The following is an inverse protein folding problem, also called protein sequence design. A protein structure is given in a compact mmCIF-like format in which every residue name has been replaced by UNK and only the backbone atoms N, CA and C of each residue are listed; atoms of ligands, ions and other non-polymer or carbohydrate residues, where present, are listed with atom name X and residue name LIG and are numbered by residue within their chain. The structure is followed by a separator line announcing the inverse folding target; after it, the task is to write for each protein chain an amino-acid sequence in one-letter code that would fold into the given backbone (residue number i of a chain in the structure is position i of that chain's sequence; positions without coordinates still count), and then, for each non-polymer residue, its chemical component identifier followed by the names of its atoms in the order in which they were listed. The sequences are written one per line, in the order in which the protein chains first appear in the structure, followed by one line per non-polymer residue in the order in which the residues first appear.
data_IF_716542893286
#
_entry.id   IF_716542893286
#
_cell.length_a   1.000
_cell.length_b   1.000
_cell.length_c   1.000
_cell.angle_alpha   90.00
_cell.angle_beta   90.00
_cell.angle_gamma   90.00
#
_symmetry.space_group_name_H-M   'P 1'
#
loop_
_entity.id
_entity.type
_entity.pdbx_description
1 polymer ?
#
# COMPACT_ATOMS: atom_id res chain seq x y z
N UNK A 1 21.08 -3.14 -2.37
CA UNK A 1 22.09 -3.50 -1.32
C UNK A 1 22.87 -4.38 -0.81
N UNK A 2 22.01 -5.78 -0.27
CA UNK A 2 22.24 -6.65 -0.34
C UNK A 2 22.99 -7.80 -1.15
N UNK A 3 22.21 -7.94 -2.23
CA UNK A 3 23.09 -8.47 -3.36
C UNK A 3 24.29 -8.17 -3.65
N UNK A 4 25.25 -6.43 -3.26
CA UNK A 4 25.93 -6.64 -4.02
C UNK A 4 27.12 -6.18 -2.47
N UNK A 5 26.23 -6.75 -1.10
CA UNK A 5 26.57 -6.30 0.03
C UNK A 5 27.33 -4.84 0.05
N UNK A 6 27.08 -3.98 -0.36
CA UNK A 6 27.34 -2.51 -0.07
C UNK A 6 27.66 -2.59 1.19
N UNK A 7 26.54 -2.20 2.44
CA UNK A 7 26.96 -1.54 3.53
C UNK A 7 28.40 -2.24 4.04
N UNK A 8 28.52 -3.73 4.03
CA UNK A 8 29.37 -4.50 4.73
C UNK A 8 30.98 -3.84 4.08
N UNK A 9 30.63 -3.66 2.88
CA UNK A 9 32.27 -3.23 2.37
C UNK A 9 32.49 -1.55 2.23
N UNK A 10 31.27 -0.95 2.30
CA UNK A 10 31.37 0.42 2.80
C UNK A 10 31.57 0.84 4.66
N UNK A 11 31.36 -0.54 5.21
CA UNK A 11 31.68 -0.36 6.70
C UNK A 11 33.33 -0.36 7.11
N UNK A 12 33.42 -1.42 6.35
CA UNK A 12 35.09 -2.23 5.93
C UNK A 12 36.36 -0.97 5.20
N UNK A 13 35.55 -0.39 4.61
CA UNK A 13 36.61 1.03 3.83
C UNK A 13 36.82 2.20 5.32
N UNK A 14 35.50 2.36 5.59
CA UNK A 14 35.80 3.48 6.82
C UNK A 14 35.91 3.27 7.76
N UNK A 15 35.81 1.61 8.31
CA UNK A 15 36.79 1.31 8.98
C UNK A 15 38.64 1.36 9.12
N UNK A 16 38.99 1.32 7.84
CA UNK A 16 40.53 1.46 6.87
C UNK A 16 41.26 2.25 7.96
N UNK A 17 42.63 1.88 8.13
CA UNK A 17 43.72 3.31 8.44
C UNK A 17 44.02 4.00 7.26
N UNK A 18 44.06 5.28 7.46
CA UNK A 18 44.17 6.30 6.28
C UNK A 18 45.79 5.70 6.18
N UNK A 19 46.85 5.23 6.49
CA UNK A 19 48.16 4.47 6.15
C UNK A 19 47.72 3.03 5.36
N UNK A 20 48.41 3.53 4.24
CA UNK A 20 48.43 2.43 3.04
C UNK A 20 47.39 1.60 2.60
N UNK A 21 46.01 2.79 2.40
CA UNK A 21 44.79 1.98 2.13
C UNK A 21 44.55 1.74 1.29
N UNK A 22 45.49 2.13 0.05
CA UNK A 22 45.21 1.27 -1.36
C UNK A 22 45.33 -0.11 -1.27
N UNK A 23 46.10 -0.27 -0.45
CA UNK A 23 47.36 -2.12 -0.74
C UNK A 23 45.74 -2.65 0.79
N UNK A 24 45.15 -2.03 1.60
CA UNK A 24 44.17 -2.45 2.40
C UNK A 24 43.11 -2.83 1.59
N UNK A 25 42.32 -1.66 0.74
CA UNK A 25 41.06 -2.24 0.07
C UNK A 25 41.50 -3.22 -1.06
N UNK A 26 42.48 -3.56 -1.73
CA UNK A 26 43.13 -4.15 -2.66
C UNK A 26 42.72 -5.77 -1.67
N UNK A 27 43.09 -6.12 -0.91
CA UNK A 27 43.38 -7.25 -0.22
C UNK A 27 42.05 -7.61 0.54
N UNK A 28 40.93 -6.79 0.65
CA UNK A 28 39.61 -6.76 1.52
C UNK A 28 38.74 -7.13 0.31
N UNK A 29 38.86 -6.78 -0.69
CA UNK A 29 37.62 -6.57 -2.13
C UNK A 29 37.45 -7.88 -2.01
N UNK A 30 37.77 -9.01 -1.99
CA UNK A 30 37.32 -10.60 -2.58
C UNK A 30 36.66 -11.03 -1.43
N UNK A 31 36.57 -10.21 -0.51
CA UNK A 31 35.55 -10.34 0.66
C UNK A 31 33.81 -10.38 0.89
N UNK A 32 34.22 -9.06 -0.46
CA UNK A 32 32.43 -8.62 -0.63
C UNK A 32 31.76 -8.69 -1.76
N UNK A 33 32.44 -9.71 -2.55
CA UNK A 33 31.90 -10.56 -3.73
C UNK A 33 30.07 -10.87 -3.47
N UNK A 34 29.29 -10.02 -4.30
CA UNK A 34 28.54 -9.90 -4.54
C UNK A 34 27.86 -10.89 -5.67
N UNK A 35 26.58 -11.03 -6.00
CA UNK A 35 25.84 -11.71 -7.34
C UNK A 35 25.08 -10.02 -7.86
N UNK A 36 24.59 -10.71 -9.00
CA UNK A 36 24.09 -10.22 -10.44
C UNK A 36 22.72 -10.14 -10.10
N UNK A 37 21.85 -9.15 -10.34
CA UNK A 37 20.29 -9.42 -10.29
C UNK A 37 19.68 -10.00 -11.70
N UNK A 38 20.17 -10.49 -12.90
CA UNK A 38 19.51 -10.73 -13.94
C UNK A 38 19.88 -12.09 -13.99
N UNK A 39 18.47 -13.06 -14.18
CA UNK A 39 18.41 -14.31 -13.95
C UNK A 39 17.83 -15.05 -12.93
N UNK A 40 17.91 -14.05 -11.70
CA UNK A 40 17.14 -14.47 -10.20
C UNK A 40 16.27 -14.10 -10.36
N UNK A 41 15.24 -14.73 -9.46
CA UNK A 41 14.42 -14.50 -9.25
C UNK A 41 13.07 -14.14 -8.23
N UNK A 42 12.45 -13.26 -8.38
CA UNK A 42 11.66 -11.84 -7.30
C UNK A 42 10.53 -12.19 -7.15
N UNK A 43 10.34 -12.92 -5.66
CA UNK A 43 8.76 -13.16 -5.35
C UNK A 43 7.90 -12.12 -4.42
N UNK A 44 7.19 -11.82 -5.05
CA UNK A 44 6.53 -10.37 -4.48
C UNK A 44 5.16 -11.03 -4.10
N UNK A 45 5.20 -10.51 -2.69
CA UNK A 45 3.90 -11.19 -1.59
C UNK A 45 3.21 -9.59 -1.85
N UNK A 46 1.93 -9.64 -2.39
CA UNK A 46 0.81 -8.30 -2.54
C UNK A 46 1.57 -7.79 -3.73
N UNK A 47 0.21 -7.61 -4.74
CA UNK A 47 0.35 -7.05 -6.01
C UNK A 47 -0.96 -5.84 -6.24
N UNK A 48 -0.63 -5.22 -4.66
CA UNK A 48 -1.18 -3.94 -4.60
C UNK A 48 0.02 -2.86 -5.65
N UNK A 49 -0.94 -1.40 -5.56
CA UNK A 49 -0.04 -0.43 -5.71
C UNK A 49 1.55 -0.61 -5.90
N UNK A 50 2.06 -0.56 -5.16
CA UNK A 50 3.19 -1.14 -4.61
C UNK A 50 4.15 -2.17 -5.67
N UNK A 51 3.58 -3.39 -5.06
CA UNK A 51 3.85 -4.73 -5.12
C UNK A 51 4.01 -4.51 -7.08
N UNK A 52 3.06 -3.99 -7.73
CA UNK A 52 2.98 -4.65 -9.02
C UNK A 52 4.06 -3.12 -10.20
N UNK A 53 4.27 -1.93 -9.04
CA UNK A 53 5.34 -1.23 -9.50
C UNK A 53 7.22 -1.93 -9.16
N UNK A 54 7.01 -2.70 -7.94
CA UNK A 54 8.38 -3.46 -7.78
C UNK A 54 8.27 -4.66 -8.90
N UNK A 55 7.67 -5.16 -9.33
CA UNK A 55 7.45 -6.00 -10.17
C UNK A 55 7.69 -5.83 -11.59
N UNK A 56 7.55 -4.40 -11.66
CA UNK A 56 7.70 -3.87 -13.05
C UNK A 56 9.21 -3.45 -13.42
N UNK A 57 9.38 -3.01 -12.39
CA UNK A 57 10.87 -2.48 -12.09
C UNK A 57 11.57 -3.58 -12.14
N UNK A 58 11.87 -4.57 -11.52
CA UNK A 58 12.45 -6.18 -11.34
C UNK A 58 12.77 -6.94 -12.36
N UNK A 59 11.46 -7.35 -13.70
CA UNK A 59 11.39 -7.23 -14.58
C UNK A 59 12.38 -6.58 -15.29
N UNK A 60 12.38 -4.97 -15.41
CA UNK A 60 12.77 -4.40 -16.34
C UNK A 60 14.71 -4.44 -16.25
N UNK A 61 15.03 -4.63 -14.89
CA UNK A 61 15.91 -5.12 -14.66
C UNK A 61 17.24 -6.51 -14.83
N UNK A 62 15.81 -7.18 -15.53
CA UNK A 62 16.49 -8.64 -16.05
C UNK A 62 16.07 -9.59 -15.19
N UNK A 63 15.14 -9.61 -13.94
CA UNK A 63 15.08 -10.06 -13.22
C UNK A 63 13.89 -11.79 -13.87
N UNK A 64 13.78 -12.87 -13.21
CA UNK A 64 12.21 -13.32 -13.19
C UNK A 64 11.29 -12.56 -12.17
N UNK A 65 10.39 -12.65 -11.90
CA UNK A 65 8.94 -12.22 -11.15
C UNK A 65 8.06 -13.07 -10.94
N UNK A 66 7.78 -13.81 -9.82
CA UNK A 66 6.38 -14.33 -9.59
C UNK A 66 5.79 -13.41 -8.48
N UNK A 67 4.52 -13.21 -9.06
CA UNK A 67 3.53 -12.66 -7.91
C UNK A 67 2.71 -13.24 -6.73
N UNK A 68 2.03 -13.20 -5.84
CA UNK A 68 1.39 -13.82 -4.99
C UNK A 68 0.20 -12.55 -4.65
N UNK A 69 -1.01 -12.49 -4.85
CA UNK A 69 -1.73 -11.46 -4.50
C UNK A 69 -3.28 -12.25 -4.50
N UNK A 70 -4.20 -12.92 -3.40
CA UNK A 70 -5.53 -13.91 -3.40
C UNK A 70 -6.33 -12.61 -4.28
N UNK A 71 -6.32 -11.18 -3.69
CA UNK A 71 -7.26 -10.12 -3.75
C UNK A 71 -6.30 -9.49 -5.17
N UNK A 72 -5.85 -9.66 -5.93
CA UNK A 72 -5.39 -8.95 -7.04
C UNK A 72 -7.00 -8.27 -7.57
N UNK A 73 -6.87 -6.63 -7.83
CA UNK A 73 -7.99 -6.48 -8.26
C UNK A 73 -7.37 -5.71 -9.80
N UNK A 74 -8.93 -5.92 -10.97
CA UNK A 74 -8.84 -5.72 -12.20
C UNK A 74 -7.36 -4.45 -12.68
N UNK A 75 -7.44 -3.53 -11.86
CA UNK A 75 -6.97 -2.18 -11.73
C UNK A 75 -5.77 -2.56 -11.73
N UNK A 76 -5.60 -2.84 -10.68
CA UNK A 76 -3.61 -3.61 -10.36
C UNK A 76 -3.29 -4.38 -11.45
N UNK A 77 -3.86 -5.69 -11.94
CA UNK A 77 -3.55 -6.89 -13.01
C UNK A 77 -3.28 -5.73 -14.23
N UNK A 78 -4.04 -5.29 -14.75
CA UNK A 78 -4.09 -3.98 -16.01
C UNK A 78 -2.82 -3.12 -15.70
N UNK A 79 -1.92 -3.11 -14.92
CA UNK A 79 -0.68 -2.03 -14.71
C UNK A 79 0.03 -3.21 -14.43
N UNK A 80 0.12 -4.55 -14.55
CA UNK A 80 0.86 -5.61 -14.03
C UNK A 80 2.01 -6.13 -15.66
N UNK A 81 2.65 -5.84 -15.45
CA UNK A 81 3.52 -6.50 -16.68
C UNK A 81 3.37 -8.09 -16.96
N UNK A 82 3.08 -8.26 -18.39
CA UNK A 82 2.49 -9.56 -18.67
C UNK A 82 3.40 -10.73 -18.50
N UNK A 83 4.83 -10.28 -18.12
CA UNK A 83 5.65 -11.29 -18.23
C UNK A 83 6.03 -11.59 -16.77
N UNK A 84 5.50 -11.37 -15.84
CA UNK A 84 5.18 -11.46 -14.16
C UNK A 84 4.37 -12.54 -13.71
N UNK A 85 4.67 -13.68 -13.65
CA UNK A 85 4.43 -15.05 -13.58
C UNK A 85 3.05 -15.19 -12.31
N UNK A 86 2.01 -15.67 -12.01
CA UNK A 86 1.16 -15.89 -10.98
C UNK A 86 1.75 -17.51 -10.45
N UNK A 87 1.88 -17.06 -9.34
CA UNK A 87 2.11 -17.87 -8.22
C UNK A 87 1.04 -18.76 -7.62
N UNK A 88 0.35 -19.88 -7.53
CA UNK A 88 -0.97 -20.24 -6.85
C UNK A 88 -0.77 -20.53 -5.69
N UNK A 89 0.63 -20.36 -5.11
CA UNK A 89 0.25 -20.15 -3.51
C UNK A 89 1.36 -19.78 -3.00
N UNK A 90 1.48 -19.03 -1.77
CA UNK A 90 2.47 -18.29 -0.97
C UNK A 90 3.60 -19.38 -1.12
N UNK A 91 3.24 -20.95 -0.52
CA UNK A 91 4.53 -21.40 -0.74
C UNK A 91 5.21 -22.06 -1.61
N UNK A 92 4.69 -21.97 -2.80
CA UNK A 92 5.29 -22.10 -3.93
C UNK A 92 6.01 -20.78 -4.41
N UNK A 93 5.68 -19.54 -4.09
CA UNK A 93 6.18 -18.53 -4.56
C UNK A 93 7.68 -18.74 -3.72
N UNK A 94 7.47 -18.70 -2.13
CA UNK A 94 8.67 -18.74 -1.17
C UNK A 94 9.59 -19.79 -2.18
N UNK A 95 9.31 -21.16 -2.50
CA UNK A 95 10.44 -21.96 -2.85
C UNK A 95 11.16 -21.46 -4.47
N UNK A 96 10.33 -20.65 -5.31
CA UNK A 96 10.96 -20.22 -5.85
C UNK A 96 11.99 -18.48 -6.06
N UNK A 97 11.94 -18.47 -5.22
CA UNK A 97 12.18 -16.79 -4.92
C UNK A 97 13.45 -16.85 -4.26
N UNK A 98 14.80 -16.39 -5.05
CA UNK A 98 16.10 -15.71 -4.69
C UNK A 98 16.03 -14.78 -3.60
N UNK A 99 14.73 -13.53 -3.91
CA UNK A 99 14.68 -12.72 -3.50
C UNK A 99 13.20 -12.28 -2.66
N UNK A 100 12.60 -12.35 -1.57
CA UNK A 100 11.19 -12.21 -1.63
C UNK A 100 10.87 -10.69 -0.70
N UNK A 101 9.73 -9.94 -1.48
CA UNK A 101 9.27 -8.59 -0.86
C UNK A 101 7.90 -8.38 -1.01
N UNK A 102 7.65 -7.74 0.78
CA UNK A 102 6.43 -7.89 0.96
C UNK A 102 6.11 -6.86 0.81
N UNK A 103 4.42 -6.51 0.46
CA UNK A 103 3.79 -5.72 0.00
C UNK A 103 2.39 -5.42 0.27
N UNK A 104 1.81 -6.16 1.75
CA UNK A 104 0.51 -6.47 1.89
C UNK A 104 0.35 -5.84 3.30
N UNK A 105 -0.77 -5.37 3.83
CA UNK A 105 -1.21 -4.94 5.16
C UNK A 105 -0.93 -5.93 6.49
N UNK A 106 -0.78 -5.48 7.67
CA UNK A 106 -0.61 -6.31 9.13
C UNK A 106 -2.16 -6.63 8.92
N UNK A 107 -2.43 -7.90 9.00
CA UNK A 107 -3.77 -8.41 9.37
C UNK A 107 -3.68 -9.62 9.84
N UNK A 108 -4.37 -10.35 10.64
CA UNK A 108 -4.57 -11.57 10.70
C UNK A 108 -3.90 -12.91 9.70
N UNK A 109 -4.62 -12.71 9.04
CA UNK A 109 -3.83 -13.65 7.81
C UNK A 109 -2.66 -13.66 7.27
N UNK A 110 -1.90 -12.29 7.50
CA UNK A 110 -0.60 -12.02 6.83
C UNK A 110 0.44 -11.55 8.46
N UNK A 111 -0.10 -11.83 9.83
CA UNK A 111 0.91 -12.01 10.46
C UNK A 111 1.76 -13.71 10.61
N UNK A 112 3.04 -13.14 10.52
CA UNK A 112 4.48 -13.85 10.50
C UNK A 112 3.82 -15.15 9.36
N UNK A 113 3.42 -14.04 8.06
CA UNK A 113 3.51 -14.95 7.03
C UNK A 113 4.54 -16.20 6.30
N UNK A 114 6.08 -15.51 6.83
CA UNK A 114 7.09 -15.84 7.21
C UNK A 114 7.69 -16.29 7.71
N UNK A 115 7.16 -17.06 8.52
CA UNK A 115 7.10 -18.34 9.51
C UNK A 115 8.63 -19.19 9.36
N UNK A 116 8.98 -20.33 10.25
CA UNK A 116 10.06 -21.03 10.29
C UNK A 116 9.61 -22.49 9.08
N UNK A 117 8.39 -22.72 8.70
CA UNK A 117 8.10 -23.80 7.94
C UNK A 117 8.28 -23.25 6.71
N UNK A 118 7.56 -22.17 6.57
CA UNK A 118 7.82 -21.41 4.93
C UNK A 118 9.44 -21.00 4.62
N UNK A 119 10.06 -20.42 5.64
CA UNK A 119 11.49 -20.26 5.73
C UNK A 119 11.93 -21.54 5.15
N UNK A 120 11.67 -22.34 5.57
CA UNK A 120 12.54 -23.78 5.25
C UNK A 120 12.54 -24.10 3.43
N UNK A 121 10.94 -23.74 3.08
CA UNK A 121 11.12 -23.63 1.57
C UNK A 121 11.44 -23.22 1.06
N UNK A 122 12.37 -22.03 1.15
CA UNK A 122 13.23 -20.96 0.19
C UNK A 122 14.44 -21.60 -0.40
N UNK A 123 14.84 -21.33 -1.07
CA UNK A 123 16.01 -21.40 -1.94
C UNK A 123 17.05 -21.17 -0.57
N UNK A 124 17.91 -22.13 -0.69
CA UNK A 124 19.03 -21.83 0.03
C UNK A 124 20.09 -20.36 0.03
N UNK A 125 20.54 -19.21 0.80
CA UNK A 125 20.86 -18.14 0.84
C UNK A 125 19.55 -17.18 0.11
N UNK A 126 18.22 -17.25 0.02
CA UNK A 126 17.56 -16.20 0.09
C UNK A 126 17.47 -14.97 0.27
N UNK A 127 17.24 -13.91 -0.23
CA UNK A 127 17.12 -12.43 0.58
C UNK A 127 15.95 -12.13 0.86
N UNK A 128 15.73 -11.70 2.22
CA UNK A 128 14.11 -11.29 2.53
C UNK A 128 14.05 -9.66 2.62
N UNK A 129 13.07 -9.16 2.23
CA UNK A 129 13.06 -7.36 1.81
C UNK A 129 11.18 -7.38 2.86
N UNK A 130 11.53 -6.75 3.94
CA UNK A 130 10.35 -6.21 4.44
C UNK A 130 10.20 -4.97 4.24
N UNK A 131 9.58 -3.88 3.87
CA UNK A 131 9.65 -2.50 3.75
C UNK A 131 7.95 -2.28 3.86
N UNK A 132 7.16 -3.20 4.17
CA UNK A 132 5.80 -3.44 4.38
C UNK A 132 5.06 -2.85 5.62
N UNK A 133 5.61 -3.66 6.63
CA UNK A 133 4.99 -3.56 7.64
C UNK A 133 5.58 -4.80 8.99
N UNK A 134 5.69 -4.04 10.54
CA UNK A 134 6.67 -4.82 11.40
C UNK A 134 5.50 -6.52 11.54
N UNK A 135 5.96 -7.45 12.23
CA UNK A 135 5.45 -8.70 11.87
C UNK A 135 4.76 -9.56 10.76
N UNK A 136 5.29 -8.93 9.65
CA UNK A 136 4.80 -10.12 8.79
C UNK A 136 6.05 -11.13 8.93
N UNK A 137 7.13 -10.99 9.19
CA UNK A 137 7.97 -12.23 9.22
C UNK A 137 8.56 -12.32 10.54
N UNK A 138 8.17 -13.64 10.94
CA UNK A 138 8.86 -13.86 12.14
C UNK A 138 10.65 -13.72 12.68
N UNK A 139 10.87 -13.00 13.56
CA UNK A 139 11.95 -12.45 13.91
C UNK A 139 13.04 -13.41 14.08
N UNK A 140 12.17 -14.18 15.31
CA UNK A 140 13.12 -15.07 15.82
C UNK A 140 13.54 -16.93 14.71
N UNK A 141 12.71 -16.86 14.01
CA UNK A 141 13.09 -17.67 13.21
C UNK A 141 13.67 -16.99 11.91
N UNK A 142 13.69 -16.45 11.81
CA UNK A 142 14.53 -15.56 10.58
C UNK A 142 15.79 -14.98 11.54
N UNK A 143 16.49 -15.17 12.53
CA UNK A 143 17.15 -14.90 12.93
C UNK A 143 18.22 -16.28 12.93
N UNK A 144 17.23 -17.33 13.20
CA UNK A 144 17.37 -18.50 13.17
C UNK A 144 18.63 -19.18 11.70
N UNK A 145 17.37 -18.51 10.71
CA UNK A 145 18.12 -18.93 9.41
C UNK A 145 18.78 -18.29 8.72
N UNK A 146 19.29 -16.99 9.08
CA UNK A 146 20.29 -16.08 9.25
C UNK A 146 21.78 -16.67 9.91
N UNK A 147 21.57 -17.35 10.77
CA UNK A 147 22.58 -17.61 11.58
C UNK A 147 22.83 -19.25 11.07
N UNK A 148 21.95 -19.97 10.03
CA UNK A 148 21.93 -21.66 9.57
C UNK A 148 22.82 -20.77 8.14
N UNK A 149 22.13 -20.13 7.39
CA UNK A 149 22.71 -19.38 6.43
C UNK A 149 21.97 -19.71 5.25
N UNK A 150 20.54 -20.38 6.07
CA UNK A 150 19.48 -20.29 4.73
C UNK A 150 19.03 -18.81 4.01
N UNK A 151 19.27 -18.15 5.14
CA UNK A 151 18.77 -16.81 4.29
C UNK A 151 19.95 -15.97 4.43
N UNK A 152 20.69 -15.41 3.82
CA UNK A 152 21.95 -14.57 3.52
C UNK A 152 21.45 -13.26 3.94
N UNK A 153 20.45 -12.54 3.48
CA UNK A 153 19.79 -11.12 4.24
C UNK A 153 18.72 -10.98 4.39
N UNK A 154 18.52 -10.10 5.42
CA UNK A 154 17.02 -9.44 5.31
C UNK A 154 17.58 -8.29 5.03
N UNK A 155 16.57 -7.16 4.75
CA UNK A 155 16.25 -6.05 4.64
C UNK A 155 15.35 -5.13 4.77
N UNK A 156 15.12 -4.39 5.83
CA UNK A 156 13.80 -4.21 6.48
C UNK A 156 14.03 -2.44 6.97
N UNK A 157 13.00 -2.01 6.61
CA UNK A 157 12.42 -0.56 7.45
C UNK A 157 12.52 -0.61 9.05
N UNK A 158 12.20 -1.76 9.46
CA UNK A 158 11.59 -2.01 11.07
C UNK A 158 12.93 -2.74 11.36
N UNK A 159 13.68 -1.82 12.02
CA UNK A 159 15.04 -2.36 12.97
C UNK A 159 14.27 -3.58 14.25
N UNK A 160 14.92 -4.89 14.24
CA UNK A 160 14.42 -5.52 15.12
C UNK A 160 15.55 -5.19 16.65
N UNK A 161 15.06 -5.03 17.51
CA UNK A 161 15.24 -4.66 18.92
C UNK A 161 16.72 -5.21 19.51
N UNK A 162 16.71 -6.17 19.74
CA UNK A 162 17.80 -7.32 19.98
C UNK A 162 18.81 -7.41 19.40
N UNK A 163 18.42 -7.30 17.99
CA UNK A 163 19.49 -8.15 16.86
C UNK A 163 19.53 -7.00 15.49
N UNK A 164 19.54 -5.78 16.20
CA UNK A 164 19.77 -4.47 14.90
C UNK A 164 21.17 -4.43 14.74
N UNK A 165 22.52 -5.19 15.33
CA UNK A 165 23.84 -4.93 15.09
C UNK A 165 24.12 -6.20 14.28
N UNK A 166 22.96 -7.27 13.50
CA UNK A 166 23.29 -8.67 13.07
C UNK A 166 23.97 -7.69 11.81
N UNK A 167 25.19 -8.68 11.47
CA UNK A 167 25.56 -7.91 10.03
C UNK A 167 25.08 -8.75 8.79
N UNK A 168 23.94 -9.53 9.04
CA UNK A 168 23.47 -9.98 7.48
C UNK A 168 21.82 -9.29 8.08
N UNK A 169 21.21 -8.55 9.00
CA UNK A 169 19.98 -7.63 8.83
C UNK A 169 20.65 -5.92 8.28
N UNK A 170 19.94 -5.16 7.13
CA UNK A 170 20.17 -4.02 6.49
C UNK A 170 18.90 -3.33 6.84
N UNK A 171 18.96 -2.89 8.47
CA UNK A 171 17.54 -2.30 8.72
C UNK A 171 17.45 -0.43 8.43
N UNK A 172 16.76 -0.03 8.34
CA UNK A 172 16.77 1.38 7.94
C UNK A 172 15.30 2.03 8.77
N UNK A 173 15.46 3.31 9.04
CA UNK A 173 14.65 3.78 10.35
C UNK A 173 13.24 4.48 8.88
N UNK A 174 12.40 3.49 9.25
CA UNK A 174 11.48 3.77 8.16
C UNK A 174 11.28 4.53 7.35
N UNK A 175 12.41 4.71 6.15
CA UNK A 175 12.19 5.81 5.11
C UNK A 175 11.37 5.59 3.89
N UNK A 176 10.86 4.80 3.41
CA UNK A 176 10.23 4.22 3.01
C UNK A 176 8.93 5.60 1.87
N UNK A 177 8.37 6.06 2.69
CA UNK A 177 7.76 7.20 2.53
C UNK A 177 8.59 9.34 2.58
N UNK A 178 10.08 8.95 2.97
CA UNK A 178 10.61 10.09 3.26
C UNK A 178 11.34 10.62 2.35
N UNK A 179 10.59 11.00 1.25
CA UNK A 179 11.04 11.90 0.16
C UNK A 179 10.24 12.98 -0.38
N UNK A 180 11.12 14.16 -0.52
CA UNK A 180 10.52 15.73 -0.79
C UNK A 180 9.29 15.37 -2.02
N UNK A 181 9.48 14.11 -2.95
CA UNK A 181 8.47 14.37 -4.11
C UNK A 181 7.16 13.64 -3.45
N UNK A 182 7.10 12.75 -2.03
CA UNK A 182 6.28 11.60 -1.97
C UNK A 182 5.12 12.97 -0.52
N UNK A 183 6.46 13.80 -0.15
CA UNK A 183 5.28 15.35 0.84
C UNK A 183 4.70 15.68 0.13
N UNK A 184 5.36 16.13 -1.25
CA UNK A 184 4.36 17.03 -2.14
C UNK A 184 3.16 16.34 -2.50
N UNK A 185 3.35 15.16 -3.13
CA UNK A 185 2.65 14.10 -3.62
C UNK A 185 0.97 14.06 -2.73
N UNK A 186 1.56 13.68 -1.80
CA UNK A 186 0.59 13.54 -0.52
C UNK A 186 -0.47 15.17 -0.23
N UNK A 187 0.90 16.01 0.01
CA UNK A 187 0.11 17.20 0.18
C UNK A 187 -1.14 17.80 -0.71
N UNK A 188 -0.61 17.64 -1.93
CA UNK A 188 -1.33 17.89 -3.31
C UNK A 188 -2.79 16.91 -3.23
N UNK A 189 -1.98 15.65 -3.22
CA UNK A 189 -3.60 14.64 -2.70
C UNK A 189 -4.69 15.13 -1.82
N UNK A 190 -4.27 15.58 -0.71
CA UNK A 190 -5.31 15.94 0.31
C UNK A 190 -6.16 16.79 -0.17
N UNK A 191 -4.99 18.31 -0.64
CA UNK A 191 -5.58 19.59 -1.22
C UNK A 191 -6.85 19.19 -2.24
N UNK A 192 -6.41 18.18 -3.32
CA UNK A 192 -7.50 17.96 -4.24
C UNK A 192 -9.08 17.57 -3.59
N UNK A 193 -8.17 16.74 -2.67
CA UNK A 193 -9.77 15.63 -1.84
C UNK A 193 -11.25 16.90 -1.11
N UNK A 194 -9.60 17.35 -0.47
CA UNK A 194 -10.61 18.62 0.37
C UNK A 194 -11.47 19.26 -0.86
N UNK A 195 -10.74 19.67 -1.98
CA UNK A 195 -11.12 20.59 -2.41
C UNK A 195 -12.67 20.03 -3.29
N UNK A 196 -12.76 18.64 -3.65
CA UNK A 196 -13.52 18.39 -4.12
C UNK A 196 -14.57 17.38 -3.55
N UNK A 197 -14.53 17.50 -2.35
CA UNK A 197 -15.45 17.12 -1.14
C UNK A 197 -15.91 18.84 -1.06
N UNK A 198 -15.18 19.35 -1.25
CA UNK A 198 -15.93 20.46 -0.61
C UNK A 198 -17.10 21.87 -1.85
N UNK A 199 -16.95 21.28 -3.09
CA UNK A 199 -17.44 21.42 -4.32
C UNK A 199 -17.70 20.79 -4.55
N UNK A 200 -18.08 19.30 -4.46
CA UNK A 200 -18.88 18.56 -5.03
C UNK A 200 -19.15 17.64 -4.84
N UNK A 201 -18.74 17.39 -3.28
CA UNK A 201 -19.27 16.40 -2.37
C UNK A 201 -18.47 15.08 -2.47
N UNK A 202 -17.68 14.66 -3.10
CA UNK A 202 -16.85 13.97 -3.31
C UNK A 202 -16.06 13.59 -2.56
N UNK A 203 -16.20 11.97 -1.75
CA UNK A 203 -15.25 11.77 -0.91
C UNK A 203 -14.54 10.19 -1.29
N UNK A 204 -13.16 10.08 -1.04
CA UNK A 204 -12.19 9.15 -1.76
C UNK A 204 -11.37 9.10 -0.52
N UNK A 205 -10.75 7.96 -0.64
CA UNK A 205 -9.73 7.64 0.49
C UNK A 205 -9.92 7.65 1.91
N UNK A 206 -11.49 7.68 1.98
CA UNK A 206 -12.05 7.64 3.80
C UNK A 206 -11.38 6.97 4.47
N UNK A 207 -11.13 7.04 5.61
CA UNK A 207 -10.75 6.51 6.02
C UNK A 207 -11.79 6.19 7.61
N UNK A 208 -12.65 6.79 7.41
CA UNK A 208 -13.85 6.54 8.71
C UNK A 208 -14.80 7.12 8.12
N UNK A 209 -15.44 7.31 6.76
CA UNK A 209 -16.77 7.86 6.17
C UNK A 209 -17.52 6.84 4.49
N UNK A 210 -18.13 6.42 4.31
CA UNK A 210 -18.83 6.40 3.16
C UNK A 210 -17.77 6.74 1.85
N UNK A 211 -17.59 5.93 0.79
CA UNK A 211 -16.71 6.29 -0.30
C UNK A 211 -17.70 6.68 -0.76
N UNK A 212 -17.89 8.16 -1.78
CA UNK A 212 -18.75 8.50 -3.03
C UNK A 212 -17.88 9.55 -3.77
N UNK A 213 -18.48 8.84 -5.16
CA UNK A 213 -17.84 9.57 -6.48
C UNK A 213 -19.11 9.95 -7.13
N UNK A 214 -19.54 10.97 -7.50
CA UNK A 214 -20.42 10.55 -8.54
C UNK A 214 -20.11 12.43 -9.50
N UNK A 215 -19.81 11.98 -10.38
CA UNK A 215 -19.51 13.21 -11.59
C UNK A 215 -20.59 14.55 -11.42
N UNK A 216 -20.61 15.53 -11.58
CA UNK A 216 -21.41 16.55 -11.73
C UNK A 216 -22.38 16.07 -12.84
N UNK A 217 -23.72 16.02 -12.80
CA UNK A 217 -24.97 16.53 -13.47
C UNK A 217 -25.49 17.66 -12.78
N UNK A 218 -26.51 18.12 -14.06
CA UNK A 218 -27.87 19.20 -13.34
C UNK A 218 -26.80 20.52 -13.02
N UNK A 219 -27.53 21.33 -12.23
CA UNK A 219 -27.00 22.52 -11.67
C UNK A 219 -26.59 22.80 -10.50
N UNK A 220 -27.37 22.47 -9.84
CA UNK A 220 -26.78 22.18 -8.07
C UNK A 220 -26.51 21.01 -7.89
N UNK A 221 -26.26 20.81 -6.50
CA UNK A 221 -26.11 19.29 -5.79
C UNK A 221 -26.10 19.76 -4.88
N UNK A 222 -27.08 18.65 -3.81
CA UNK A 222 -27.12 18.25 -2.16
C UNK A 222 -25.91 16.96 -2.17
N UNK A 223 -25.56 17.66 -0.59
CA UNK A 223 -24.79 16.21 -0.23
C UNK A 223 -24.90 16.37 1.29
N UNK A 224 -25.83 15.18 1.28
CA UNK A 224 -26.46 14.82 2.79
C UNK A 224 -25.76 13.97 3.65
N UNK A 225 -25.22 14.00 4.59
CA UNK A 225 -25.27 12.80 6.01
C UNK A 225 -26.14 12.49 6.38
N UNK A 226 -26.75 11.47 6.19
CA UNK A 226 -27.46 11.12 7.55
C UNK A 226 -27.26 9.37 8.03
N UNK A 227 -28.10 9.43 9.24
CA UNK A 227 -28.31 7.77 9.74
C UNK A 227 -28.25 6.87 9.15
N UNK A 228 -27.61 5.71 8.79
CA UNK A 228 -27.91 4.51 7.83
C UNK A 228 -29.09 3.49 8.82
N UNK A 229 -30.77 3.73 8.48
CA UNK A 229 -31.57 3.57 8.44
C UNK A 229 -32.92 3.38 7.63
N UNK A 230 -33.68 2.42 7.87
CA UNK A 230 -34.17 2.37 6.94
C UNK A 230 -35.34 3.58 6.08
N UNK A 231 -35.51 3.73 5.15
CA UNK A 231 -36.31 4.79 4.29
C UNK A 231 -35.80 6.14 4.16
N UNK A 232 -34.55 6.43 4.79
CA UNK A 232 -33.83 7.61 4.64
C UNK A 232 -33.89 7.92 3.21
N UNK A 233 -32.86 7.38 1.66
CA UNK A 233 -33.47 7.77 0.68
C UNK A 233 -34.57 7.71 -0.04
N UNK A 234 -35.68 7.03 0.72
CA UNK A 234 -37.22 7.80 0.39
C UNK A 234 -37.61 8.38 0.90
N UNK A 235 -37.41 9.24 2.15
CA UNK A 235 -37.61 10.25 2.75
C UNK A 235 -36.85 12.06 1.84
N UNK A 236 -35.35 11.75 2.11
CA UNK A 236 -34.85 12.72 0.86
C UNK A 236 -35.26 12.73 -0.36
N UNK A 237 -35.66 11.59 -1.15
CA UNK A 237 -36.38 12.17 -2.37
C UNK A 237 -37.80 12.60 -2.14
N UNK A 238 -38.62 11.89 -1.57
CA UNK A 238 -39.69 12.86 -1.33
C UNK A 238 -39.38 14.28 -0.86
N UNK A 239 -38.76 14.60 -0.27
CA UNK A 239 -38.60 16.25 0.59
C UNK A 239 -38.28 17.05 -0.64
N UNK A 240 -36.99 16.66 -1.48
CA UNK A 240 -36.79 17.49 -2.81
C UNK A 240 -38.17 17.36 -3.87
N UNK A 241 -38.87 16.33 -3.94
CA UNK A 241 -39.96 16.26 -5.02
C UNK A 241 -40.87 17.23 -4.54
N UNK A 242 -41.39 17.46 -3.16
CA UNK A 242 -41.98 18.10 -2.40
C UNK A 242 -42.06 19.85 -2.77
N UNK A 243 -40.84 20.22 -3.04
CA UNK A 243 -39.87 21.35 -3.36
C UNK A 243 -39.97 21.43 -4.67
N UNK A 244 -40.93 20.94 -5.65
CA UNK A 244 -41.22 20.73 -7.24
C UNK A 244 -39.14 20.51 -7.91
N UNK A 245 -38.25 19.95 -7.19
CA UNK A 245 -37.57 19.92 -8.28
C UNK A 245 -36.87 18.83 -8.33
N UNK A 246 -36.18 18.76 -9.59
CA UNK A 246 -36.34 17.22 -10.30
C UNK A 246 -34.60 16.84 -10.29
N UNK A 247 -34.72 15.85 -10.11
CA UNK A 247 -33.04 14.54 -9.62
C UNK A 247 -32.65 14.35 -10.96
N UNK A 248 -31.42 14.51 -11.51
CA UNK A 248 -30.98 14.10 -12.87
C UNK A 248 -29.78 12.83 -12.82
N UNK A 249 -29.44 13.09 -11.36
CA UNK A 249 -28.25 11.79 -10.71
C UNK A 249 -28.62 11.74 -8.98
N UNK A 250 -28.48 10.37 -8.75
CA UNK A 250 -28.08 10.42 -7.40
C UNK A 250 -27.32 8.99 -7.17
N UNK A 251 -26.72 9.46 -6.00
CA UNK A 251 -26.00 8.27 -5.65
C UNK A 251 -25.75 8.31 -3.53
N UNK A 252 -26.35 7.36 -3.31
CA UNK A 252 -26.10 6.69 -2.12
C UNK A 252 -25.31 5.44 -1.78
N UNK A 253 -24.14 5.88 -0.63
CA UNK A 253 -23.40 5.03 -0.13
C UNK A 253 -23.35 4.91 1.30
N UNK A 254 -23.36 4.08 2.20
CA UNK A 254 -23.41 3.44 3.38
C UNK A 254 -21.97 2.97 4.15
N UNK A 255 -21.61 3.01 5.16
CA UNK A 255 -20.84 2.41 6.14
C UNK A 255 -21.24 2.48 7.87
N UNK A 256 -21.35 1.60 8.07
CA UNK A 256 -21.84 1.23 9.43
C UNK A 256 -22.92 2.05 9.36
N UNK A 257 -23.20 2.77 10.81
CA UNK A 257 -24.26 3.61 11.12
C UNK A 257 -24.48 4.69 10.44
N UNK A 258 -23.94 4.96 9.08
CA UNK A 258 -23.78 6.33 8.47
C UNK A 258 -23.91 6.54 7.15
N UNK A 259 -24.81 6.96 6.33
CA UNK A 259 -24.99 6.99 4.98
C UNK A 259 -24.40 8.50 4.52
N UNK A 260 -24.36 8.49 3.23
CA UNK A 260 -23.90 9.76 2.51
C UNK A 260 -24.93 9.55 0.78
N UNK A 261 -25.43 10.91 0.94
CA UNK A 261 -26.08 10.91 -0.31
C UNK A 261 -25.92 11.95 -1.28
N UNK A 262 -25.80 11.90 -2.38
CA UNK A 262 -25.48 12.74 -3.36
C UNK A 262 -26.26 13.29 -4.17
N UNK A 263 -27.14 14.31 -4.54
CA UNK A 263 -28.18 14.27 -5.78
C UNK A 263 -27.67 15.36 -6.44
N UNK A 264 -27.76 15.34 -7.75
CA UNK A 264 -27.98 16.54 -8.86
C UNK A 264 -29.06 16.74 -8.81
N UNK A 265 -29.60 18.04 -9.43
CA UNK A 265 -30.59 19.05 -9.41
C UNK A 265 -30.55 19.65 -10.52
N UNK A 266 -32.01 19.85 -11.69
CA UNK A 266 -32.17 20.33 -12.50
C UNK A 266 -32.05 21.89 -12.23
N UNK A 267 -32.42 22.63 -11.25
CA UNK A 267 -32.61 23.87 -10.72
C UNK A 267 -32.01 24.27 -9.71
N UNK A 268 -32.16 25.32 -9.15
CA UNK A 268 -31.17 25.96 -7.95
C UNK A 268 -32.19 25.38 -6.98
N UNK A 269 -30.96 25.08 -5.66
CA UNK A 269 -31.70 24.43 -4.36
C UNK A 269 -32.57 25.82 -3.30
N UNK A 270 -33.81 25.36 -3.44
CA UNK A 270 -34.13 26.43 -2.63
C UNK A 270 -34.26 26.42 -1.28
N UNK A 271 -34.48 27.34 -0.55
CA UNK A 271 -34.41 27.03 1.23
C UNK A 271 -35.58 26.13 1.25
N UNK A 272 -36.82 26.14 1.03
CA UNK A 272 -37.54 25.00 1.30
C UNK A 272 -36.99 23.33 1.15
N UNK A 273 -36.37 23.17 0.18
CA UNK A 273 -35.49 21.95 0.46
C UNK A 273 -35.06 21.56 0.96
N UNK A 274 -33.89 22.87 1.50
CA UNK A 274 -32.86 22.56 2.92
C UNK A 274 -33.66 22.55 4.09
N UNK A 275 -34.65 23.28 4.22
CA UNK A 275 -35.96 23.27 5.66
C UNK A 275 -36.67 21.68 5.46
N UNK A 276 -36.99 21.73 4.51
CA UNK A 276 -37.64 20.15 4.38
C UNK A 276 -36.47 18.87 4.75
N UNK A 277 -35.52 18.78 4.60
CA UNK A 277 -34.47 17.97 4.88
C UNK A 277 -34.11 18.06 5.93
N UNK A 278 -33.94 18.99 6.54
CA UNK A 278 -33.34 19.20 8.20
C UNK A 278 -34.44 18.88 9.34
N UNK A 279 -35.51 19.11 8.49
CA UNK A 279 -36.75 17.99 9.79
C UNK A 279 -36.40 16.60 10.03
N UNK A 280 -35.77 15.92 8.50
CA UNK A 280 -36.14 14.63 8.61
C UNK A 280 -35.17 13.95 10.07
N UNK A 281 -36.05 13.05 10.70
CA UNK A 281 -35.21 12.70 11.78
C UNK A 281 -34.33 11.28 11.33
N UNK A 282 -33.19 11.62 11.52
CA UNK A 282 -31.87 11.06 11.39
C UNK A 282 -30.69 11.50 9.86
N UNK A 283 -31.11 12.81 9.18
CA UNK A 283 -30.60 13.51 8.79
C UNK A 283 -29.32 14.94 9.64
N UNK A 284 -28.00 14.31 9.48
CA UNK A 284 -26.86 14.96 10.51
C UNK A 284 -26.62 16.06 9.36
N UNK A 285 -26.26 16.41 8.28
CA UNK A 285 -25.50 17.54 7.85
C UNK A 285 -26.62 17.36 6.10
N UNK A 286 -26.80 18.48 5.52
CA UNK A 286 -27.31 19.11 4.59
C UNK A 286 -26.26 20.55 3.88
N UNK A 287 -25.91 20.22 2.76
CA UNK A 287 -25.06 20.93 2.20
C UNK A 287 -25.49 21.69 0.45
N UNK A 288 -25.66 22.25 -0.27
CA UNK A 288 -25.96 23.03 -1.45
C UNK A 288 -24.19 23.18 -2.03
N UNK A 289 -24.27 22.54 -2.67
CA UNK A 289 -22.68 22.70 -3.47
C UNK A 289 -23.14 23.34 -5.53
#
# INVERSE_FOLDING_TARGET
LSSRNICQAWNYVNGLPLDNLKTAIENGKKNYAGSELPGKTLGIVGLGAIGVQIANAAHALGMKVIGFDPSITIKSAWKLSADVEQALSIDELFSQSDFVSFHVPLVEGTKNLLNEERIALLPEGATILNFARDGIVDEDALITALEAGKVKYYVTDFPIDDKKNHERVIALPHLGASTAEAEDNCAIMVANQIKDYLENGNILNSVNFPETKMPRAGKERLAITHKNIPNMVGQISTAVADADANIVDMLNKSRDDVAYTLIDLESEISDTVIDNLKQIEGILTVRGL
#
